data_IF_770048220146
#
_entry.id   IF_770048220146
#
_cell.length_a   1.000
_cell.length_b   1.000
_cell.length_c   1.000
_cell.angle_alpha   90.00
_cell.angle_beta   90.00
_cell.angle_gamma   90.00
#
_symmetry.space_group_name_H-M   'P 1'
#
loop_
_entity.id
_entity.type
_entity.pdbx_description
1 polymer ?
#
# COMPACT_ATOMS: atom_id res chain seq x y z
N UNK A 1 41.94 -15.51 -68.87
CA UNK A 1 43.21 -14.81 -69.38
C UNK A 1 42.71 -13.52 -69.09
N UNK A 2 43.96 -12.69 -68.34
CA UNK A 2 44.10 -11.24 -67.62
C UNK A 2 44.14 -10.25 -69.09
N UNK A 3 42.88 -9.37 -68.45
CA UNK A 3 43.44 -8.43 -69.38
C UNK A 3 43.26 -6.75 -68.67
N UNK A 4 44.52 -6.13 -68.99
CA UNK A 4 45.63 -5.12 -68.28
C UNK A 4 44.49 -4.07 -67.84
N UNK A 5 44.40 -4.00 -66.53
CA UNK A 5 44.40 -2.64 -66.76
C UNK A 5 45.46 -1.31 -66.38
N UNK A 6 45.71 -0.78 -67.32
CA UNK A 6 46.73 0.32 -67.44
C UNK A 6 46.38 1.31 -66.59
N UNK A 7 46.95 2.03 -65.27
CA UNK A 7 47.02 2.79 -65.08
C UNK A 7 47.34 4.55 -65.72
N UNK A 8 46.22 5.26 -65.35
CA UNK A 8 46.26 7.16 -65.68
C UNK A 8 46.09 7.64 -64.29
N UNK A 9 46.38 8.30 -63.84
CA UNK A 9 46.04 9.07 -62.52
C UNK A 9 46.01 10.04 -63.33
N UNK A 10 44.55 10.75 -63.21
CA UNK A 10 44.80 12.11 -62.74
C UNK A 10 43.62 12.83 -62.03
N UNK A 11 43.85 14.16 -61.61
CA UNK A 11 43.34 14.28 -60.44
C UNK A 11 41.60 15.57 -60.84
N UNK A 12 40.23 15.30 -59.97
CA UNK A 12 39.60 16.01 -59.24
C UNK A 12 38.31 14.98 -58.87
N UNK A 13 37.90 15.52 -57.59
CA UNK A 13 36.65 15.78 -57.09
C UNK A 13 35.71 13.93 -56.66
N UNK A 14 35.37 13.92 -55.71
CA UNK A 14 34.46 12.60 -55.48
C UNK A 14 33.57 12.81 -55.73
N UNK A 15 32.41 13.12 -57.07
CA UNK A 15 31.11 13.05 -57.52
C UNK A 15 31.39 11.33 -57.65
N UNK A 16 30.58 10.42 -56.34
CA UNK A 16 29.76 9.64 -56.46
C UNK A 16 28.93 9.49 -57.43
N UNK A 17 29.29 8.68 -59.03
CA UNK A 17 28.99 8.30 -59.71
C UNK A 17 28.14 6.93 -59.47
N UNK A 18 27.24 6.78 -58.40
CA UNK A 18 26.05 5.33 -58.47
C UNK A 18 26.61 4.71 -59.84
N UNK A 19 26.82 3.32 -60.32
CA UNK A 19 26.75 2.59 -60.89
C UNK A 19 25.72 2.46 -61.61
N UNK A 20 25.15 2.70 -62.90
CA UNK A 20 23.94 2.34 -63.79
C UNK A 20 22.96 0.79 -63.06
N UNK A 21 23.62 0.16 -62.84
CA UNK A 21 22.85 -0.99 -62.01
C UNK A 21 22.45 -0.82 -60.28
N UNK A 22 22.99 0.45 -59.44
CA UNK A 22 22.85 0.56 -58.48
C UNK A 22 21.71 1.69 -58.38
N UNK A 23 21.26 2.45 -59.15
CA UNK A 23 20.12 3.31 -59.62
C UNK A 23 19.08 2.61 -60.26
N UNK A 24 18.82 1.86 -61.17
CA UNK A 24 17.92 0.36 -61.32
C UNK A 24 17.45 -0.02 -60.07
N UNK A 25 18.23 -0.74 -59.02
CA UNK A 25 17.74 -1.67 -58.16
C UNK A 25 16.62 -0.37 -57.20
N UNK A 26 17.52 0.71 -56.60
CA UNK A 26 16.53 1.66 -56.22
C UNK A 26 15.30 2.19 -56.62
N UNK A 27 15.43 2.49 -57.91
CA UNK A 27 14.19 2.64 -58.55
C UNK A 27 12.78 1.25 -58.58
N UNK A 28 13.78 0.33 -58.68
CA UNK A 28 12.68 -0.98 -58.50
C UNK A 28 12.19 -0.98 -57.09
N UNK A 29 13.33 -0.91 -55.95
CA UNK A 29 12.43 -0.88 -54.79
C UNK A 29 11.68 0.44 -54.02
N UNK A 30 11.85 1.65 -54.16
CA UNK A 30 10.99 2.22 -54.60
C UNK A 30 9.39 2.26 -55.26
N UNK A 31 9.53 1.22 -56.21
CA UNK A 31 8.29 0.81 -57.27
C UNK A 31 7.41 -0.09 -56.45
N UNK A 32 8.25 -1.04 -55.66
CA UNK A 32 7.43 -1.83 -54.80
C UNK A 32 7.10 -1.40 -53.60
N UNK A 33 7.23 -0.42 -52.52
CA UNK A 33 6.86 -0.04 -51.83
C UNK A 33 5.80 1.27 -52.31
N UNK A 34 5.76 1.95 -53.70
CA UNK A 34 4.75 2.33 -54.31
C UNK A 34 3.41 1.45 -54.02
N UNK A 35 3.88 0.09 -54.66
CA UNK A 35 2.86 -0.98 -54.73
C UNK A 35 1.96 -1.48 -53.53
N UNK A 36 3.01 -1.90 -52.49
CA UNK A 36 2.43 -2.33 -51.62
C UNK A 36 1.54 -1.41 -50.54
N UNK A 37 1.83 0.15 -50.85
CA UNK A 37 1.07 1.09 -50.76
C UNK A 37 -0.08 1.66 -51.15
N UNK A 38 -0.07 0.96 -52.55
CA UNK A 38 -1.47 1.33 -53.36
C UNK A 38 -2.32 -0.07 -52.67
N UNK A 39 -1.51 -0.85 -52.95
CA UNK A 39 -2.78 -2.44 -52.40
C UNK A 39 -3.05 -2.45 -51.14
N UNK A 40 -2.21 -1.98 -49.85
CA UNK A 40 -2.55 -1.53 -48.37
C UNK A 40 -3.70 -0.85 -47.87
N UNK A 41 -4.30 0.28 -49.21
CA UNK A 41 -5.05 1.37 -49.12
C UNK A 41 -6.34 1.52 -49.77
N UNK A 42 -6.04 0.25 -50.29
CA UNK A 42 -7.37 -0.10 -51.47
C UNK A 42 -8.41 0.60 -51.78
N UNK A 43 -8.17 1.96 -51.85
CA UNK A 43 -9.46 3.04 -52.29
C UNK A 43 -8.32 4.07 -52.98
N UNK A 44 -7.98 4.00 -54.36
CA UNK A 44 -7.85 4.89 -55.29
C UNK A 44 -6.86 5.85 -54.35
N UNK A 45 -5.86 5.62 -53.76
CA UNK A 45 -4.58 7.01 -53.23
C UNK A 45 -4.42 7.50 -54.42
N UNK A 46 -5.01 8.93 -54.72
CA UNK A 46 -4.44 10.41 -55.23
C UNK A 46 -3.56 10.47 -54.20
N UNK A 47 -2.44 9.68 -55.11
CA UNK A 47 -0.84 9.89 -54.19
C UNK A 47 -0.66 11.13 -54.86
N UNK A 48 -0.33 12.86 -54.08
CA UNK A 48 -0.51 13.89 -54.34
C UNK A 48 1.03 13.77 -54.88
N UNK A 49 1.26 13.86 -56.35
CA UNK A 49 2.69 14.52 -56.94
C UNK A 49 2.42 16.32 -56.67
N UNK A 50 3.74 16.82 -56.79
CA UNK A 50 3.68 18.49 -56.39
C UNK A 50 2.64 18.79 -57.85
N UNK A 51 2.93 18.36 -58.65
CA UNK A 51 2.00 19.21 -59.89
C UNK A 51 0.53 19.20 -59.69
N UNK A 52 0.19 17.59 -59.66
CA UNK A 52 -0.84 17.64 -59.44
C UNK A 52 -2.14 17.87 -58.06
N UNK A 53 -1.29 18.07 -56.77
CA UNK A 53 -1.53 18.89 -55.75
C UNK A 53 -1.49 20.48 -56.15
N UNK A 54 -0.69 20.86 -56.56
CA UNK A 54 -1.17 22.28 -57.33
C UNK A 54 -1.97 22.68 -58.34
N UNK A 55 -2.44 21.44 -59.41
CA UNK A 55 -3.26 21.76 -60.43
C UNK A 55 -4.69 21.11 -59.70
N UNK A 56 -5.11 20.88 -58.30
CA UNK A 56 -5.68 19.91 -57.55
C UNK A 56 -6.81 19.07 -58.54
N UNK A 57 -5.96 18.45 -59.52
CA UNK A 57 -6.52 17.20 -60.36
C UNK A 57 -5.99 15.70 -59.32
N UNK A 58 -6.82 14.88 -59.80
CA UNK A 58 -6.70 13.52 -59.50
C UNK A 58 -5.43 13.01 -59.62
N UNK A 59 -4.17 12.57 -58.87
CA UNK A 59 -3.05 12.02 -58.80
C UNK A 59 -2.76 10.39 -58.97
N UNK A 60 -3.57 9.93 -60.02
CA UNK A 60 -3.70 8.15 -60.32
C UNK A 60 -2.55 7.78 -61.09
N UNK A 61 -1.84 6.95 -60.47
CA UNK A 61 -0.64 6.14 -60.83
C UNK A 61 -1.33 5.33 -61.74
N UNK A 62 -0.93 4.30 -62.69
CA UNK A 62 -0.90 2.83 -63.13
C UNK A 62 -0.17 2.29 -62.84
N UNK A 63 -0.23 0.86 -62.99
CA UNK A 63 0.43 -0.52 -62.77
C UNK A 63 1.70 -0.59 -63.92
N UNK A 64 2.48 -0.42 -63.42
CA UNK A 64 4.69 -0.41 -64.34
C UNK A 64 4.82 0.78 -64.07
N UNK A 65 4.13 1.83 -64.07
CA UNK A 65 4.46 3.45 -64.06
C UNK A 65 5.28 4.14 -63.07
N UNK A 66 6.34 4.84 -63.04
CA UNK A 66 6.77 5.43 -62.28
C UNK A 66 6.52 6.95 -62.14
N UNK A 67 5.61 7.52 -62.96
CA UNK A 67 5.01 8.77 -63.14
C UNK A 67 3.06 8.38 -63.18
N UNK A 68 2.65 9.56 -62.67
CA UNK A 68 0.98 9.66 -62.81
C UNK A 68 0.40 9.73 -64.18
N UNK A 69 -0.85 9.57 -64.50
CA UNK A 69 -1.21 9.71 -65.74
C UNK A 69 -1.46 11.16 -66.23
N UNK A 70 -1.40 11.66 -65.50
CA UNK A 70 -2.01 13.47 -65.68
C UNK A 70 -0.52 13.97 -65.96
N UNK A 71 0.41 13.44 -65.44
CA UNK A 71 1.96 13.82 -65.34
C UNK A 71 2.46 12.95 -67.06
N UNK A 72 2.35 11.69 -67.36
CA UNK A 72 2.60 11.34 -68.29
C UNK A 72 2.19 12.04 -69.55
N UNK A 73 0.65 12.52 -69.54
CA UNK A 73 -0.13 13.41 -70.50
C UNK A 73 0.32 14.63 -70.77
N UNK A 74 0.81 15.32 -69.78
CA UNK A 74 1.50 16.67 -70.12
C UNK A 74 2.91 16.24 -69.98
N UNK A 75 3.63 15.41 -69.95
CA UNK A 75 4.59 15.11 -70.43
C UNK A 75 5.68 15.59 -69.83
N UNK A 76 5.99 16.03 -68.25
CA UNK A 76 6.34 16.30 -67.18
C UNK A 76 7.00 15.38 -66.31
N UNK A 77 7.75 16.07 -65.58
CA UNK A 77 8.30 15.33 -64.35
C UNK A 77 7.19 14.58 -63.50
N UNK A 78 7.50 14.05 -62.77
CA UNK A 78 6.48 13.47 -61.79
C UNK A 78 7.24 13.10 -60.27
N UNK A 79 7.04 13.24 -59.14
CA UNK A 79 7.53 13.36 -58.17
C UNK A 79 6.65 12.87 -57.35
N UNK A 80 5.93 12.02 -57.49
CA UNK A 80 4.90 11.39 -56.41
C UNK A 80 5.59 9.88 -55.99
N UNK A 81 6.74 9.38 -56.89
CA UNK A 81 7.50 8.09 -55.93
C UNK A 81 8.49 8.80 -54.73
N UNK A 82 8.96 10.13 -55.07
CA UNK A 82 9.71 10.26 -53.77
C UNK A 82 8.78 10.66 -52.49
N UNK A 83 7.18 10.99 -52.55
CA UNK A 83 6.55 11.43 -51.54
C UNK A 83 5.78 10.27 -51.24
N UNK A 84 6.07 9.05 -51.96
CA UNK A 84 5.39 7.49 -51.29
C UNK A 84 6.33 7.37 -50.27
N UNK A 85 7.46 7.42 -50.52
CA UNK A 85 8.48 6.61 -49.43
C UNK A 85 8.73 7.44 -48.54
N UNK A 86 8.26 8.79 -48.80
CA UNK A 86 7.83 9.78 -46.74
C UNK A 86 7.01 9.72 -46.49
N UNK A 87 5.78 8.98 -47.30
CA UNK A 87 4.50 8.72 -46.45
C UNK A 87 4.59 6.98 -45.88
N UNK A 88 5.37 6.34 -46.44
CA UNK A 88 5.69 5.34 -45.54
C UNK A 88 6.21 5.64 -44.35
N UNK A 89 7.24 6.43 -44.30
CA UNK A 89 7.91 6.36 -43.14
C UNK A 89 6.96 7.24 -41.96
N UNK A 90 6.80 8.34 -42.41
CA UNK A 90 5.22 8.73 -41.71
C UNK A 90 4.06 8.04 -40.95
N UNK A 91 4.11 6.67 -41.48
CA UNK A 91 2.39 6.19 -41.24
C UNK A 91 3.35 5.12 -40.27
N UNK A 92 4.69 4.50 -40.92
CA UNK A 92 5.43 3.82 -39.58
C UNK A 92 5.71 4.21 -38.69
N UNK A 93 5.88 5.86 -38.66
CA UNK A 93 6.15 6.22 -37.17
C UNK A 93 4.84 6.39 -36.44
N UNK A 94 3.47 6.52 -36.95
CA UNK A 94 2.42 6.83 -36.18
C UNK A 94 2.29 5.59 -36.03
N UNK A 95 2.25 4.47 -36.78
CA UNK A 95 2.07 3.16 -36.14
C UNK A 95 2.66 2.90 -34.50
N UNK A 96 4.02 3.06 -34.20
CA UNK A 96 5.24 3.13 -33.62
C UNK A 96 4.55 3.97 -32.39
N UNK A 97 3.73 5.72 -32.79
CA UNK A 97 3.21 6.65 -31.78
C UNK A 97 2.31 5.73 -31.34
N UNK A 98 1.01 5.57 -31.90
CA UNK A 98 -0.16 4.36 -31.69
C UNK A 98 0.28 3.67 -30.77
N UNK A 99 1.30 2.36 -31.21
CA UNK A 99 1.53 1.65 -30.15
C UNK A 99 2.15 1.92 -28.77
N UNK A 100 3.05 3.01 -28.33
CA UNK A 100 3.26 3.59 -27.68
C UNK A 100 2.47 4.29 -26.55
N UNK A 101 0.76 5.08 -27.47
CA UNK A 101 -0.04 5.53 -26.74
C UNK A 101 -0.92 4.22 -26.31
N UNK A 102 -0.94 3.29 -27.01
CA UNK A 102 -1.73 2.26 -26.08
C UNK A 102 -1.08 1.32 -24.70
N UNK A 103 0.75 1.29 -25.07
CA UNK A 103 1.09 1.02 -23.86
C UNK A 103 1.53 1.90 -23.00
N UNK A 104 1.25 3.28 -23.09
CA UNK A 104 1.24 3.96 -21.76
C UNK A 104 -0.08 4.22 -21.18
N UNK A 105 -1.40 4.24 -22.10
CA UNK A 105 -2.27 3.95 -21.44
C UNK A 105 -3.20 2.07 -20.86
N UNK A 106 -2.31 1.81 -21.10
CA UNK A 106 -2.50 0.45 -20.27
C UNK A 106 -1.89 0.49 -18.78
N UNK A 107 -0.26 0.78 -18.94
CA UNK A 107 0.04 1.27 -17.67
C UNK A 107 -0.16 2.29 -16.74
N UNK A 108 -0.74 3.49 -17.67
CA UNK A 108 -1.68 3.98 -16.74
C UNK A 108 -3.02 3.55 -15.63
N UNK A 109 -3.67 2.50 -17.05
CA UNK A 109 -4.92 1.93 -16.33
C UNK A 109 -4.50 0.94 -14.94
N UNK A 110 -3.10 0.08 -14.95
CA UNK A 110 -2.38 -0.52 -14.13
C UNK A 110 -2.24 0.37 -12.71
N UNK A 111 -1.21 1.36 -12.88
CA UNK A 111 -1.32 2.48 -11.67
C UNK A 111 -2.36 2.82 -10.88
N UNK A 112 -3.30 3.06 -11.98
CA UNK A 112 -4.83 3.51 -11.37
C UNK A 112 -5.79 1.97 -10.56
N UNK A 113 -5.57 0.95 -10.84
CA UNK A 113 -6.18 -0.21 -10.25
C UNK A 113 -4.90 -0.29 -9.07
N UNK A 114 -3.97 -0.24 -8.84
CA UNK A 114 -2.58 -0.45 -7.57
C UNK A 114 -3.36 0.71 -7.35
N UNK A 115 -3.43 2.12 -7.32
CA UNK A 115 -3.56 3.01 -6.18
C UNK A 115 -5.53 2.95 -5.44
N UNK A 116 -6.39 2.32 -6.28
CA UNK A 116 -7.58 1.69 -6.09
C UNK A 116 -7.10 0.98 -4.73
N UNK A 117 -6.58 0.03 -5.39
CA UNK A 117 -6.01 -1.16 -4.20
C UNK A 117 -5.48 -0.53 -2.80
N UNK A 118 -4.83 0.21 -2.73
CA UNK A 118 -3.80 1.11 -2.35
C UNK A 118 -4.69 1.80 -1.24
N UNK A 119 -5.61 2.89 -1.67
CA UNK A 119 -6.89 3.22 -1.00
C UNK A 119 -7.57 2.92 -0.33
N UNK A 120 -8.48 1.29 -0.65
CA UNK A 120 -8.88 0.48 0.34
C UNK A 120 -8.39 -0.16 1.24
N UNK A 121 -7.07 -0.76 1.37
CA UNK A 121 -6.21 -1.03 2.14
C UNK A 121 -6.12 0.15 3.53
N UNK A 122 -5.65 1.25 2.82
CA UNK A 122 -5.52 2.92 4.18
C UNK A 122 -6.67 2.60 5.08
N UNK A 123 -7.94 2.72 4.08
CA UNK A 123 -9.53 2.78 4.60
C UNK A 123 -9.69 1.84 5.71
N UNK A 124 -9.41 0.33 4.91
CA UNK A 124 -9.15 -0.67 6.01
C UNK A 124 -8.47 -0.21 7.43
N UNK A 125 -7.04 -0.31 7.36
CA UNK A 125 -6.02 0.24 8.44
C UNK A 125 -6.68 1.09 9.31
N UNK A 126 -6.81 2.32 8.47
CA UNK A 126 -7.92 3.68 9.24
C UNK A 126 -9.10 3.22 10.31
N UNK A 127 -10.01 2.35 9.61
CA UNK A 127 -11.12 1.88 10.34
C UNK A 127 -10.75 0.85 11.42
N UNK A 128 -10.07 0.10 11.56
CA UNK A 128 -9.14 -0.76 12.29
C UNK A 128 -8.81 0.05 13.47
N UNK A 129 -8.05 1.05 13.26
CA UNK A 129 -7.27 2.13 14.22
C UNK A 129 -8.15 2.96 14.80
N UNK A 130 -9.23 3.60 14.01
CA UNK A 130 -10.62 4.17 14.68
C UNK A 130 -11.03 3.34 15.85
N UNK A 131 -11.54 2.03 15.72
CA UNK A 131 -11.99 0.98 16.09
C UNK A 131 -11.23 0.75 17.55
N UNK A 132 -10.04 0.51 17.13
CA UNK A 132 -8.78 0.46 18.58
C UNK A 132 -8.73 1.28 19.50
N UNK A 133 -8.96 3.23 18.84
CA UNK A 133 -8.87 4.13 19.85
C UNK A 133 -10.31 3.92 20.56
N UNK A 134 -11.10 3.67 19.69
CA UNK A 134 -12.87 3.71 21.01
C UNK A 134 -12.68 2.23 21.85
N UNK A 135 -12.30 1.89 21.76
CA UNK A 135 -12.15 0.33 22.42
C UNK A 135 -11.15 0.32 23.74
N UNK A 136 -10.00 1.72 23.18
CA UNK A 136 -9.00 1.73 24.31
C UNK A 136 -9.44 2.57 25.69
N UNK A 137 -10.29 3.88 24.46
CA UNK A 137 -11.37 5.00 25.64
C UNK A 137 -12.25 4.41 26.65
N UNK A 138 -13.21 3.53 26.02
CA UNK A 138 -13.89 2.87 26.94
C UNK A 138 -13.18 1.65 27.75
N UNK A 139 -12.14 1.24 27.87
CA UNK A 139 -11.05 0.69 28.68
C UNK A 139 -10.52 1.17 29.97
N UNK A 140 -10.10 2.48 29.44
CA UNK A 140 -9.38 3.18 30.36
C UNK A 140 -11.16 4.04 31.32
N UNK A 141 -12.05 4.63 30.63
CA UNK A 141 -12.96 5.18 31.41
C UNK A 141 -13.79 3.99 32.46
N UNK A 142 -13.91 2.53 32.01
CA UNK A 142 -14.18 1.37 32.80
C UNK A 142 -13.14 1.23 33.86
N UNK A 143 -11.78 0.93 33.93
CA UNK A 143 -10.92 1.25 34.46
C UNK A 143 -11.13 1.89 35.77
N UNK A 144 -11.21 3.45 35.21
CA UNK A 144 -11.09 4.33 36.14
C UNK A 144 -12.44 4.64 36.75
N UNK A 145 -13.34 4.19 36.58
CA UNK A 145 -14.75 4.09 37.08
C UNK A 145 -14.84 2.81 38.10
N UNK A 146 -13.79 1.32 37.97
CA UNK A 146 -13.75 0.46 38.90
C UNK A 146 -12.67 0.84 40.01
N UNK A 147 -11.56 1.62 39.39
CA UNK A 147 -10.89 1.91 40.41
C UNK A 147 -11.63 2.72 41.59
N UNK A 148 -12.46 3.86 41.11
CA UNK A 148 -13.63 4.79 41.96
C UNK A 148 -14.31 4.43 42.98
N UNK A 149 -14.79 2.82 42.34
CA UNK A 149 -15.90 2.08 42.84
C UNK A 149 -15.28 1.73 44.51
N UNK A 150 -14.12 0.48 43.68
CA UNK A 150 -13.25 0.73 44.75
C UNK A 150 -13.10 1.20 45.59
N UNK A 151 -12.11 2.59 46.02
CA UNK A 151 -12.41 3.56 46.70
C UNK A 151 -13.18 3.86 47.34
N UNK A 152 -14.59 3.89 47.26
CA UNK A 152 -15.50 4.22 47.87
C UNK A 152 -16.22 3.03 48.71
N UNK A 153 -16.06 1.78 48.31
CA UNK A 153 -16.67 0.47 48.86
C UNK A 153 -15.36 0.42 50.06
N UNK A 154 -13.80 0.98 50.00
CA UNK A 154 -13.19 0.40 51.25
C UNK A 154 -13.11 1.80 52.11
N UNK A 155 -13.63 2.69 51.46
CA UNK A 155 -13.92 4.64 52.44
C UNK A 155 -15.08 3.78 53.23
N UNK A 156 -16.25 3.11 53.07
CA UNK A 156 -17.37 2.88 53.50
C UNK A 156 -17.42 1.78 54.79
N UNK A 157 -16.04 0.66 54.09
CA UNK A 157 -15.84 -0.32 54.73
C UNK A 157 -15.32 0.01 56.13
N UNK A 158 -14.00 0.70 56.48
CA UNK A 158 -13.81 1.41 57.09
C UNK A 158 -14.47 2.65 57.90
N UNK A 159 -15.55 3.60 57.53
CA UNK A 159 -16.90 4.06 58.32
C UNK A 159 -17.46 3.00 58.80
N UNK A 160 -17.80 2.08 58.16
CA UNK A 160 -18.60 0.51 59.82
C UNK A 160 -17.50 0.28 60.80
N UNK A 161 -16.40 0.20 59.83
CA UNK A 161 -15.01 -0.78 60.84
C UNK A 161 -15.13 0.83 62.40
N UNK A 162 -14.67 1.75 61.71
CA UNK A 162 -14.53 2.74 62.75
C UNK A 162 -16.30 2.63 63.85
N UNK A 163 -17.70 2.54 63.39
CA UNK A 163 -18.81 2.61 63.74
C UNK A 163 -18.76 1.50 65.15
N UNK A 164 -18.50 -0.08 64.39
CA UNK A 164 -18.74 -0.84 65.29
C UNK A 164 -17.97 -1.17 66.18
N UNK A 165 -16.37 -0.41 66.51
CA UNK A 165 -15.49 -0.13 66.98
C UNK A 165 -15.83 0.89 68.14
N UNK A 166 -16.73 2.08 67.77
CA UNK A 166 -17.22 2.98 69.09
C UNK A 166 -18.22 2.08 69.20
N UNK A 167 -19.18 1.27 68.85
CA UNK A 167 -19.97 0.50 69.49
C UNK A 167 -19.47 -0.45 70.88
N UNK A 168 -18.82 -1.04 70.43
CA UNK A 168 -18.10 -1.88 71.14
C UNK A 168 -17.17 -1.58 72.36
N UNK A 169 -16.91 -0.30 72.11
CA UNK A 169 -16.27 0.59 73.40
C UNK A 169 -17.44 0.92 73.90
N UNK A 170 -18.59 1.60 73.40
CA UNK A 170 -19.74 2.14 74.31
C UNK A 170 -20.17 0.72 75.15
N UNK A 171 -20.64 -0.54 74.73
CA UNK A 171 -20.86 -1.56 75.48
C UNK A 171 -20.14 -1.87 77.06
N UNK A 172 -18.66 -1.91 76.34
CA UNK A 172 -18.06 -2.33 77.14
C UNK A 172 -17.77 -1.69 78.30
N UNK A 173 -18.18 -0.20 77.98
CA UNK A 173 -17.93 1.45 79.10
C UNK A 173 -19.28 0.98 79.93
N UNK A 174 -20.18 0.60 79.72
CA UNK A 174 -21.55 0.29 80.27
C UNK A 174 -22.02 -0.83 81.13
N UNK A 175 -20.90 -2.06 80.73
CA UNK A 175 -20.55 -3.26 81.40
C UNK A 175 -19.70 -2.97 82.60
N UNK A 176 -18.96 -2.27 82.47
CA UNK A 176 -17.79 -2.07 83.54
C UNK A 176 -18.54 -0.64 84.41
N UNK A 177 -19.48 -0.05 84.13
CA UNK A 177 -20.87 0.79 84.73
C UNK A 177 -21.82 -0.24 85.99
N UNK A 178 -22.10 -1.35 85.20
CA UNK A 178 -22.79 -2.30 85.82
C UNK A 178 -21.66 -2.70 86.79
N UNK A 179 -20.91 -3.31 86.51
CA UNK A 179 -19.61 -3.56 87.43
C UNK A 179 -19.47 -4.87 86.95
N UNK A 180 -19.76 -5.13 85.68
CA UNK A 180 -19.48 -6.34 85.26
C UNK A 180 -17.94 -6.74 85.47
N UNK A 181 -16.92 -7.62 85.53
CA UNK A 181 -15.55 -7.98 86.11
C UNK A 181 -15.29 -8.04 84.18
N UNK A 182 -14.66 -7.46 84.18
CA UNK A 182 -13.49 -7.18 82.71
C UNK A 182 -12.72 -8.37 82.88
N UNK A 183 -12.25 -8.82 83.50
CA UNK A 183 -11.40 -10.06 83.36
C UNK A 183 -11.99 -11.55 83.72
N UNK A 184 -12.54 -12.30 82.97
CA UNK A 184 -14.01 -13.51 83.52
C UNK A 184 -12.83 -14.52 83.52
N UNK A 185 -12.45 -15.65 84.23
CA UNK A 185 -12.07 -16.68 84.78
C UNK A 185 -13.20 -17.60 84.79
N UNK A 186 -13.03 -18.18 83.39
CA UNK A 186 -13.86 -19.37 82.84
C UNK A 186 -13.69 -20.46 83.33
N UNK A 187 -12.51 -21.19 84.18
CA UNK A 187 -12.52 -21.88 84.82
C UNK A 187 -13.01 -22.20 86.35
N UNK A 188 -13.66 -20.98 86.98
CA UNK A 188 -14.16 -20.93 88.06
C UNK A 188 -16.16 -21.33 87.51
N UNK A 189 -16.09 -21.48 86.40
CA UNK A 189 -17.90 -21.56 85.64
C UNK A 189 -17.65 -23.60 85.13
N UNK A 190 -16.33 -23.75 85.10
CA UNK A 190 -16.15 -25.34 85.15
C UNK A 190 -15.99 -25.54 83.12
N UNK A 191 -15.76 -24.51 82.53
CA UNK A 191 -15.20 -24.27 81.10
C UNK A 191 -14.10 -24.83 81.54
N UNK A 192 -13.38 -25.76 81.48
CA UNK A 192 -12.42 -25.85 81.14
C UNK A 192 -10.77 -25.30 80.79
N UNK A 193 -9.89 -25.02 80.65
CA UNK A 193 -8.46 -23.77 80.29
C UNK A 193 -8.44 -23.51 78.79
N UNK A 194 -9.00 -24.24 77.74
CA UNK A 194 -9.55 -24.15 76.51
C UNK A 194 -9.72 -22.57 76.17
N UNK A 195 -10.44 -21.99 77.32
CA UNK A 195 -10.91 -20.90 76.91
C UNK A 195 -10.21 -19.58 77.75
N UNK A 196 -9.16 -19.88 78.45
CA UNK A 196 -7.74 -18.71 78.95
C UNK A 196 -7.16 -17.92 78.01
N UNK A 197 -7.11 -18.69 76.52
CA UNK A 197 -6.49 -17.64 75.71
C UNK A 197 -7.32 -16.33 75.45
N UNK A 198 -8.43 -16.33 76.07
CA UNK A 198 -9.58 -15.36 75.13
C UNK A 198 -9.07 -13.87 75.70
N UNK A 199 -8.26 -13.84 76.86
CA UNK A 199 -8.09 -12.74 77.44
C UNK A 199 -8.86 -11.64 77.60
N UNK A 200 -8.33 -10.63 78.39
CA UNK A 200 -9.43 -9.14 79.24
C UNK A 200 -10.23 -8.67 77.91
N UNK A 201 -11.53 -8.72 78.49
CA UNK A 201 -12.83 -7.92 77.58
C UNK A 201 -12.10 -6.57 76.76
N UNK A 202 -11.11 -5.50 77.61
CA UNK A 202 -10.20 -4.25 77.34
C UNK A 202 -8.69 -4.53 76.64
N UNK A 203 -7.98 -4.82 76.16
CA UNK A 203 -6.59 -4.39 75.89
C UNK A 203 -5.97 -3.38 76.51
N UNK A 204 -5.58 -2.69 77.44
CA UNK A 204 -4.82 -1.87 77.69
C UNK A 204 -4.47 -1.10 76.43
N UNK A 205 -4.61 0.00 75.66
CA UNK A 205 -3.41 0.50 74.94
C UNK A 205 -2.60 0.61 74.77
N UNK A 206 -1.67 -0.39 74.23
CA UNK A 206 -0.50 -0.35 74.97
C UNK A 206 0.28 -1.39 74.55
N UNK A 207 -0.29 -2.50 74.59
CA UNK A 207 0.70 -4.04 74.16
C UNK A 207 0.04 -4.56 73.24
N UNK A 208 1.20 -4.48 71.97
CA UNK A 208 1.57 -4.54 70.61
C UNK A 208 1.69 -6.46 70.67
N UNK A 209 0.74 -6.90 71.07
CA UNK A 209 0.70 -8.49 70.28
C UNK A 209 1.44 -9.28 69.11
N UNK A 210 2.74 -9.09 69.03
CA UNK A 210 3.51 -9.26 67.62
C UNK A 210 2.73 -10.76 67.05
N UNK A 211 1.65 -10.60 66.37
CA UNK A 211 1.36 -12.24 66.08
C UNK A 211 2.43 -12.45 64.98
N UNK A 212 2.94 -13.66 65.40
CA UNK A 212 3.69 -14.76 64.34
C UNK A 212 3.33 -15.25 63.19
N UNK A 213 3.02 -14.52 62.08
CA UNK A 213 2.26 -15.24 61.21
C UNK A 213 3.22 -16.69 61.18
N UNK A 214 3.21 -18.14 61.16
CA UNK A 214 4.13 -19.15 60.41
C UNK A 214 3.54 -18.85 58.98
N UNK A 215 4.89 -19.01 58.36
CA UNK A 215 4.47 -19.39 56.67
C UNK A 215 4.20 -20.84 56.70
N UNK A 216 3.26 -20.87 56.16
CA UNK A 216 3.38 -22.06 55.00
C UNK A 216 4.04 -22.35 54.30
N UNK A 217 4.44 -23.34 54.61
CA UNK A 217 6.08 -23.96 53.86
C UNK A 217 5.37 -24.03 52.16
N UNK A 218 5.59 -23.55 51.05
CA UNK A 218 5.25 -23.88 49.94
C UNK A 218 6.41 -24.83 49.26
N UNK A 219 5.92 -26.21 48.77
CA UNK A 219 6.60 -27.31 48.37
C UNK A 219 6.10 -28.16 47.26
N UNK A 220 5.91 -27.32 46.02
CA UNK A 220 6.09 -27.80 44.67
C UNK A 220 6.71 -27.00 44.36
N UNK A 221 8.23 -27.26 43.45
CA UNK A 221 8.27 -28.21 42.50
C UNK A 221 8.75 -27.96 41.19
N UNK A 222 10.15 -27.68 41.45
CA UNK A 222 10.81 -26.98 39.87
C UNK A 222 11.41 -28.58 38.91
N UNK A 223 10.53 -28.06 37.75
CA UNK A 223 10.67 -29.23 36.69
C UNK A 223 11.56 -29.09 36.45
N UNK A 224 13.09 -29.66 35.78
CA UNK A 224 13.76 -29.94 35.08
C UNK A 224 13.83 -29.68 33.64
N UNK A 225 14.02 -28.65 33.00
CA UNK A 225 14.65 -28.59 31.47
C UNK A 225 15.93 -28.89 30.85
N UNK A 226 16.09 -30.58 30.55
CA UNK A 226 17.02 -30.60 29.46
C UNK A 226 16.10 -29.87 27.99
#
# INVERSE_FOLDING_TARGET
LVMLCLLGRNIRSPLRRSCPQDLIKIKDRERLALLEFIEARSVVADMPCTRCFRAKTACRFGEGSSRCRSCIEAKKPCDGVLVASTLQKLNAQQKEWDEKEEAAGEELLRLHEELARLQSLMATAAGRLSRIRKTRKLVRERQAETFRRGMQEVDESDALESALDAHERGMVEELQFMQVPNDVDWSLYGLGDEFSDLGPLVQASGSKVSASRGSPGAAVGSAEGS
#
